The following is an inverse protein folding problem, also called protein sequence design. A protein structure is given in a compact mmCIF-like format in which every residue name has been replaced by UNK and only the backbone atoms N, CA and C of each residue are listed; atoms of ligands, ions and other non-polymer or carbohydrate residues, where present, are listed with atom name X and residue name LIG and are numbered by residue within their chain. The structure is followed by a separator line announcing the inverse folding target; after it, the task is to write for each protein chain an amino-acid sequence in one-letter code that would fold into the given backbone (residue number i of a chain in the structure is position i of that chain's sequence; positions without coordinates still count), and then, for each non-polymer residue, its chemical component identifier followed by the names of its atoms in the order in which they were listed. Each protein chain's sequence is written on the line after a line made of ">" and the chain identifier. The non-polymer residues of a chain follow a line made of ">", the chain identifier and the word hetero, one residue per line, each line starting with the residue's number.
data_IF_642320508736
#
_entry.id   IF_642320508736
#
_cell.length_a   1.000
_cell.length_b   1.000
_cell.length_c   1.000
_cell.angle_alpha   90.00
_cell.angle_beta   90.00
_cell.angle_gamma   90.00
#
_symmetry.space_group_name_H-M   'P 1'
#
loop_
_entity.id
_entity.type
_entity.pdbx_description
1 polymer ?
#
# COMPACT_ATOMS: atom_id res chain seq x y z
N UNK A 1 8.32 5.03 -15.71
CA UNK A 1 8.33 4.29 -14.70
C UNK A 1 6.91 3.81 -14.35
N UNK A 2 6.69 2.24 -14.37
CA UNK A 2 5.57 1.86 -13.79
C UNK A 2 5.81 0.76 -12.82
N UNK A 3 4.96 1.03 -11.69
CA UNK A 3 4.80 0.33 -10.35
C UNK A 3 3.72 0.15 -9.75
N UNK A 4 3.61 -1.23 -9.71
CA UNK A 4 1.77 -1.86 -9.12
C UNK A 4 2.45 -2.46 -7.59
N UNK A 5 1.69 -2.14 -6.61
CA UNK A 5 2.17 -2.42 -4.99
C UNK A 5 0.77 -3.09 -5.21
N UNK A 6 0.33 -4.26 -3.81
CA UNK A 6 -0.49 -4.93 -3.76
C UNK A 6 -0.15 -4.43 -2.12
N UNK A 7 -1.39 -4.46 -1.48
CA UNK A 7 -1.13 -4.74 0.13
C UNK A 7 -2.50 -5.26 0.90
N UNK A 8 -2.00 -5.94 1.60
CA UNK A 8 -3.18 -6.45 2.96
C UNK A 8 -3.27 -5.94 3.92
N UNK A 9 -4.51 -5.58 4.35
CA UNK A 9 -4.45 -5.27 5.72
C UNK A 9 -4.37 -6.51 6.84
N UNK A 10 -3.62 -6.53 7.97
CA UNK A 10 -3.08 -7.13 9.00
C UNK A 10 -3.44 -6.92 10.28
N UNK A 11 -4.53 -7.38 10.74
CA UNK A 11 -4.47 -6.68 12.67
C UNK A 11 -4.55 -8.32 13.26
N UNK A 12 -3.72 -8.02 14.14
CA UNK A 12 -3.26 -9.04 14.98
C UNK A 12 -3.07 -10.61 14.29
N UNK A 13 -2.25 -10.23 13.22
CA UNK A 13 -2.30 -11.81 12.29
C UNK A 13 -3.30 -12.24 11.40
N UNK A 14 -4.39 -11.27 11.49
CA UNK A 14 -5.24 -11.64 10.22
C UNK A 14 -5.94 -10.79 10.05
N UNK A 15 -6.63 -10.47 8.08
CA UNK A 15 -7.20 -10.09 7.70
C UNK A 15 -8.51 -9.55 8.45
N UNK A 16 -8.64 -8.50 8.93
CA UNK A 16 -9.93 -8.52 9.66
C UNK A 16 -11.10 -8.43 8.92
N UNK A 17 -11.06 -7.11 7.58
CA UNK A 17 -12.00 -7.16 6.81
C UNK A 17 -12.79 -8.70 6.70
N UNK A 18 -11.86 -9.26 6.12
CA UNK A 18 -12.52 -11.03 5.39
C UNK A 18 -13.43 -11.25 6.67
N UNK A 19 -12.64 -11.25 8.49
CA UNK A 19 -13.18 -11.72 9.38
C UNK A 19 -14.65 -11.18 9.19
N UNK A 20 -14.93 -10.10 9.58
CA UNK A 20 -16.07 -8.93 9.55
C UNK A 20 -17.06 -9.31 8.57
N UNK A 21 -16.24 -9.79 7.21
CA UNK A 21 -17.52 -9.92 6.29
C UNK A 21 -18.25 -11.70 6.41
N UNK A 22 -17.27 -12.28 7.14
CA UNK A 22 -17.75 -13.67 7.42
C UNK A 22 -18.94 -13.99 8.38
N UNK A 23 -17.79 -12.92 9.83
CA UNK A 23 -19.57 -12.86 10.81
C UNK A 23 -20.43 -11.87 10.28
N UNK A 24 -20.66 -11.21 9.55
CA UNK A 24 -21.33 -10.61 8.63
C UNK A 24 -22.34 -12.07 8.25
N UNK A 25 -21.94 -12.30 7.17
CA UNK A 25 -22.93 -13.31 6.31
C UNK A 25 -23.27 -14.47 7.54
N UNK A 26 -22.46 -15.01 8.15
CA UNK A 26 -23.34 -16.13 9.18
C UNK A 26 -24.36 -15.45 9.92
N UNK A 27 -24.38 -14.48 10.69
CA UNK A 27 -25.52 -13.52 11.11
C UNK A 27 -26.64 -13.44 10.30
N UNK A 28 -26.22 -12.90 8.77
CA UNK A 28 -27.68 -12.70 8.41
C UNK A 28 -28.17 -13.80 7.47
N UNK A 29 -27.46 -15.32 7.39
CA UNK A 29 -27.96 -16.45 7.39
C UNK A 29 -28.45 -17.17 8.64
N UNK A 30 -28.35 -16.74 9.43
CA UNK A 30 -28.51 -17.36 11.24
C UNK A 30 -30.28 -17.20 11.22
N UNK A 31 -30.28 -15.54 10.90
CA UNK A 31 -31.40 -14.78 11.19
C UNK A 31 -32.73 -15.47 10.01
N UNK A 32 -32.21 -15.71 8.73
CA UNK A 32 -33.08 -16.35 7.89
C UNK A 32 -33.52 -15.16 7.27
N UNK A 33 -32.69 -13.81 6.81
CA UNK A 33 -32.83 -12.51 5.98
C UNK A 33 -32.54 -12.92 4.48
N UNK A 34 -33.28 -12.78 4.10
CA UNK A 34 -32.56 -13.01 2.31
C UNK A 34 -31.06 -12.35 2.37
N UNK A 35 -30.19 -13.36 1.82
CA UNK A 35 -28.81 -13.06 1.67
C UNK A 35 -28.28 -13.25 0.39
N UNK A 36 -27.49 -12.06 -0.35
CA UNK A 36 -26.74 -12.19 -0.80
C UNK A 36 -24.98 -12.23 -0.22
N UNK A 37 -24.25 -13.20 -0.75
CA UNK A 37 -23.06 -13.47 -0.56
C UNK A 37 -22.01 -12.97 -1.65
N UNK A 38 -20.86 -12.28 -1.30
CA UNK A 38 -20.31 -12.54 -2.16
C UNK A 38 -19.43 -13.42 -2.80
N UNK A 39 -18.65 -13.20 -4.46
CA UNK A 39 -17.91 -14.52 -4.52
C UNK A 39 -16.78 -14.54 -4.28
N UNK A 40 -16.19 -15.99 -4.38
CA UNK A 40 -15.05 -16.29 -3.60
C UNK A 40 -13.82 -14.92 -4.62
N UNK A 41 -13.85 -14.59 -5.56
CA UNK A 41 -13.08 -13.88 -6.08
C UNK A 41 -13.42 -12.54 -5.21
N UNK A 42 -14.20 -12.49 -5.15
CA UNK A 42 -14.77 -10.72 -4.69
C UNK A 42 -14.21 -10.90 -2.91
N UNK A 43 -14.27 -11.79 -2.50
CA UNK A 43 -13.95 -11.86 -0.90
C UNK A 43 -12.53 -12.10 -0.70
N UNK A 44 -11.82 -12.11 -1.48
CA UNK A 44 -10.42 -12.86 -1.48
C UNK A 44 -9.49 -10.66 -1.80
N UNK A 45 -10.44 -10.37 -2.15
CA UNK A 45 -10.13 -8.49 -2.20
C UNK A 45 -10.28 -7.57 -0.98
N UNK A 46 -11.41 -8.63 -0.25
CA UNK A 46 -11.55 -7.38 1.26
C UNK A 46 -10.32 -7.56 1.90
N UNK A 47 -10.06 -6.27 2.14
CA UNK A 47 -8.94 -5.93 3.15
C UNK A 47 -7.94 -5.61 2.26
N UNK A 48 -8.05 -5.59 0.86
CA UNK A 48 -7.01 -5.57 0.67
C UNK A 48 -6.63 -4.32 -0.72
N UNK A 49 -5.59 -4.08 -0.91
CA UNK A 49 -5.47 -2.90 -2.25
C UNK A 49 -4.55 -2.95 -3.19
N UNK A 50 -4.82 -2.30 -3.97
CA UNK A 50 -3.53 -2.54 -5.34
C UNK A 50 -2.70 -0.63 -5.58
N UNK A 51 -1.80 -0.46 -5.52
CA UNK A 51 -1.04 0.84 -5.61
C UNK A 51 -0.36 1.00 -7.08
N UNK A 52 -1.34 1.76 -7.74
CA UNK A 52 -0.41 1.65 -9.41
C UNK A 52 0.18 3.04 -9.26
N UNK A 53 1.52 3.74 -9.45
CA UNK A 53 2.52 4.33 -9.61
C UNK A 53 3.46 4.57 -11.13
N UNK A 54 2.41 5.35 -11.96
CA UNK A 54 3.15 6.04 -12.82
C UNK A 54 3.98 7.53 -13.25
N UNK A 55 5.00 7.23 -13.90
CA UNK A 55 6.03 7.93 -13.58
C UNK A 55 6.78 8.46 -15.49
N UNK A 56 6.75 9.69 -16.01
CA UNK A 56 6.93 9.72 -16.89
C UNK A 56 8.13 11.28 -16.63
N UNK A 57 8.46 11.93 -18.14
CA UNK A 57 9.25 12.70 -18.16
C UNK A 57 8.58 14.19 -17.69
N UNK A 58 7.31 14.74 -17.66
CA UNK A 58 6.36 15.62 -17.11
C UNK A 58 5.40 15.40 -15.90
N UNK A 59 5.15 14.12 -15.90
CA UNK A 59 4.19 13.46 -15.18
C UNK A 59 4.46 12.41 -14.03
N UNK A 60 3.83 12.87 -12.70
CA UNK A 60 3.68 11.22 -11.50
C UNK A 60 2.28 11.42 -11.34
N UNK A 61 1.94 10.04 -11.24
CA UNK A 61 0.66 9.83 -10.77
C UNK A 61 0.70 8.29 -9.90
N UNK A 62 -0.23 8.31 -8.80
CA UNK A 62 -0.55 6.98 -7.99
C UNK A 62 -1.88 6.61 -7.77
N UNK A 63 -2.21 6.16 -7.88
CA UNK A 63 -3.54 5.68 -8.04
C UNK A 63 -3.92 4.46 -6.70
N UNK A 64 -4.57 4.59 -5.74
CA UNK A 64 -5.08 3.47 -5.29
C UNK A 64 -6.31 3.01 -4.92
N UNK A 65 -6.48 1.68 -4.88
CA UNK A 65 -7.63 1.14 -5.06
C UNK A 65 -7.62 0.13 -3.91
N UNK A 66 -8.57 0.00 -2.79
CA UNK A 66 -8.80 -0.54 -1.98
C UNK A 66 -10.37 -1.08 -1.82
N UNK A 67 -10.48 -2.44 -0.84
CA UNK A 67 -11.75 -3.07 -1.63
C UNK A 67 -12.49 -2.92 0.51
N UNK A 68 -13.74 -3.03 0.34
CA UNK A 68 -14.05 -3.41 1.71
C UNK A 68 -15.84 -3.66 1.20
N UNK A 69 -16.44 -4.53 2.44
CA UNK A 69 -17.46 -4.91 1.79
C UNK A 69 -18.63 -3.73 2.41
N UNK A 70 -19.54 -4.05 1.71
CA UNK A 70 -21.21 -2.64 2.44
C UNK A 70 -21.97 -3.79 1.47
N UNK A 71 -23.32 -3.29 1.90
CA UNK A 71 -24.81 -2.84 1.72
C UNK A 71 -25.38 -2.76 0.34
N UNK A 72 -26.34 -3.37 -0.54
CA UNK A 72 -27.02 -2.56 -1.69
C UNK A 72 -27.79 -1.21 -1.07
N UNK A 73 -27.92 -0.99 0.62
CA UNK A 73 -28.82 0.03 0.76
C UNK A 73 -28.46 0.33 2.35
N UNK A 74 -29.61 1.15 3.06
CA UNK A 74 -29.06 1.42 4.36
C UNK A 74 -30.58 0.75 5.02
N UNK A 75 -31.21 0.44 4.55
CA UNK A 75 -32.56 -0.96 4.77
C UNK A 75 -32.45 -2.06 5.42
N UNK A 76 -32.87 -2.22 7.06
CA UNK A 76 -32.82 -3.38 7.31
C UNK A 76 -32.58 -4.71 6.08
N UNK A 77 -33.90 -4.69 5.39
CA UNK A 77 -34.08 -5.70 4.37
C UNK A 77 -32.82 -5.99 3.20
N UNK A 78 -32.27 -5.03 2.96
CA UNK A 78 -30.79 -4.77 2.31
C UNK A 78 -29.45 -4.97 2.83
N UNK A 79 -29.48 -5.03 4.00
CA UNK A 79 -28.23 -5.40 4.65
C UNK A 79 -27.58 -6.60 4.81
N UNK A 80 -27.95 -7.37 4.37
CA UNK A 80 -27.74 -8.96 4.01
C UNK A 80 -27.59 -9.00 2.56
N UNK A 81 -27.65 -8.10 1.41
CA UNK A 81 -27.02 -8.01 0.40
C UNK A 81 -25.48 -7.50 0.14
N UNK A 82 -24.82 -8.22 0.27
CA UNK A 82 -23.44 -7.88 0.52
C UNK A 82 -22.68 -7.38 -0.59
N UNK A 83 -22.30 -6.45 -1.09
CA UNK A 83 -21.62 -5.90 -2.03
C UNK A 83 -19.84 -5.59 -1.76
N UNK A 84 -19.17 -6.40 -2.83
CA UNK A 84 -17.67 -5.35 -2.60
C UNK A 84 -18.03 -4.31 -3.05
N UNK A 85 -17.47 -3.10 -2.35
CA UNK A 85 -16.65 -1.85 -2.48
C UNK A 85 -15.83 -1.32 -2.58
N UNK A 86 -15.11 -0.72 -3.44
CA UNK A 86 -14.24 -0.25 -4.28
C UNK A 86 -13.83 0.99 -3.91
N UNK A 87 -12.59 1.40 -2.87
CA UNK A 87 -12.29 3.25 -3.14
C UNK A 87 -11.06 3.59 -3.61
N UNK A 88 -11.67 4.50 -4.24
CA UNK A 88 -10.58 5.26 -5.44
C UNK A 88 -9.58 6.54 -4.45
N UNK A 89 -8.85 6.48 -4.44
CA UNK A 89 -7.59 7.48 -3.79
C UNK A 89 -6.64 7.79 -5.19
N UNK A 90 -6.42 9.09 -5.22
CA UNK A 90 -5.40 9.22 -6.48
C UNK A 90 -4.81 10.70 -6.27
N UNK A 91 -3.75 10.71 -6.81
CA UNK A 91 -2.64 12.43 -6.52
C UNK A 91 -2.14 12.13 -8.17
N UNK A 92 -1.71 13.43 -8.63
CA UNK A 92 -0.93 13.81 -9.91
C UNK A 92 -0.06 14.76 -9.57
N UNK A 93 0.95 14.44 -9.56
CA UNK A 93 2.10 16.23 -9.62
C UNK A 93 2.14 16.10 -11.55
N UNK A 94 2.05 17.64 -11.70
CA UNK A 94 2.82 17.58 -13.58
C UNK A 94 3.77 18.68 -13.15
N UNK A 95 5.33 18.20 -13.48
CA UNK A 95 6.25 18.63 -12.87
C UNK A 95 6.70 19.89 -14.67
N UNK A 96 5.97 21.09 -14.50
CA UNK A 96 6.22 22.01 -15.63
C UNK A 96 7.74 22.79 -16.14
N UNK A 97 8.44 22.24 -14.91
CA UNK A 97 10.10 22.47 -14.68
C UNK A 97 11.01 21.27 -15.17
N UNK A 98 10.45 20.37 -15.11
CA UNK A 98 11.18 19.27 -15.55
C UNK A 98 12.48 18.58 -14.53
N UNK A 99 12.46 18.85 -13.17
CA UNK A 99 13.62 18.83 -12.01
C UNK A 99 12.79 17.96 -11.20
N UNK A 100 12.33 16.25 -11.28
CA UNK A 100 12.60 15.71 -9.98
C UNK A 100 14.68 15.96 -9.53
N UNK A 101 14.25 16.26 -8.48
CA UNK A 101 15.79 17.16 -7.76
C UNK A 101 16.92 15.70 -7.42
N UNK A 102 17.72 15.81 -7.30
CA UNK A 102 18.58 14.26 -6.73
C UNK A 102 18.73 14.70 -5.47
N UNK A 103 18.04 13.96 -4.15
CA UNK A 103 18.89 13.75 -3.27
C UNK A 103 20.18 13.57 -2.78
N UNK A 104 20.64 14.80 -2.30
CA UNK A 104 22.26 15.17 -1.89
C UNK A 104 22.71 13.94 -0.79
N UNK A 105 23.41 13.90 -0.85
CA UNK A 105 24.08 12.92 0.23
C UNK A 105 24.12 13.31 1.73
N UNK A 106 24.13 14.46 1.89
CA UNK A 106 24.31 14.81 3.90
C UNK A 106 23.20 15.43 3.76
N UNK A 107 21.53 15.25 3.06
CA UNK A 107 20.35 15.34 3.16
C UNK A 107 20.19 13.96 3.88
N UNK A 108 21.02 13.13 2.85
CA UNK A 108 20.37 11.49 3.05
C UNK A 108 20.50 10.97 4.02
N UNK A 109 22.38 11.17 4.33
CA UNK A 109 22.57 10.97 5.75
C UNK A 109 21.92 11.53 7.23
N UNK A 110 21.83 13.03 6.90
CA UNK A 110 20.62 13.55 7.86
C UNK A 110 19.52 13.15 8.28
N UNK A 111 18.27 12.56 7.34
CA UNK A 111 17.47 12.43 7.08
C UNK A 111 17.69 10.13 8.11
N UNK A 112 18.47 9.53 7.97
CA UNK A 112 18.78 8.31 8.31
C UNK A 112 19.04 8.51 9.39
N UNK A 113 20.00 9.19 10.24
CA UNK A 113 19.90 9.52 11.30
C UNK A 113 18.95 10.32 12.16
N UNK A 114 18.10 10.94 11.56
CA UNK A 114 16.73 11.54 12.49
C UNK A 114 16.26 10.14 12.49
N UNK A 115 15.36 9.80 11.45
CA UNK A 115 15.15 8.00 11.70
C UNK A 115 15.68 7.11 13.05
N UNK A 116 16.97 7.16 12.65
CA UNK A 116 17.28 6.33 13.93
C UNK A 116 17.38 6.46 15.07
N UNK A 117 17.14 7.84 15.30
CA UNK A 117 16.87 8.92 16.59
C UNK A 117 15.40 8.18 17.17
N UNK A 118 14.58 7.91 16.71
CA UNK A 118 13.19 8.10 16.81
C UNK A 118 13.07 6.38 17.09
N UNK A 119 14.10 5.12 16.74
CA UNK A 119 13.62 3.71 16.68
C UNK A 119 13.92 3.16 15.77
N UNK A 120 13.51 3.75 14.41
CA UNK A 120 13.85 2.55 13.30
C UNK A 120 15.47 2.35 13.00
N UNK A 121 16.39 0.72 12.53
CA UNK A 121 17.41 0.45 12.50
C UNK A 121 17.31 -0.22 11.03
N UNK A 122 18.64 0.61 10.79
CA UNK A 122 19.11 0.66 8.92
C UNK A 122 19.47 -0.77 9.31
N UNK A 123 18.67 -1.96 8.48
CA UNK A 123 19.30 -3.38 7.94
C UNK A 123 20.14 -3.57 7.06
N UNK A 124 19.91 -2.98 6.35
CA UNK A 124 21.16 -2.96 5.28
C UNK A 124 20.53 -2.67 4.06
N UNK A 125 21.29 -3.11 2.80
CA UNK A 125 20.33 -2.84 1.08
C UNK A 125 19.94 -4.85 0.85
N UNK A 126 18.54 -4.61 -0.15
CA UNK A 126 18.32 -5.69 -0.26
C UNK A 126 18.31 -5.07 -1.86
N UNK A 127 17.53 -6.73 -2.64
CA UNK A 127 16.80 -6.15 -3.60
C UNK A 127 14.95 -7.23 -4.07
N UNK A 128 14.58 -6.41 -4.20
CA UNK A 128 13.37 -6.90 -4.29
C UNK A 128 12.92 -6.72 -5.81
N UNK A 129 12.09 -8.03 -6.58
CA UNK A 129 12.16 -8.32 -8.16
C UNK A 129 12.84 -7.78 -9.01
N UNK A 130 14.56 -7.57 -8.34
CA UNK A 130 15.53 -6.89 -9.36
C UNK A 130 15.64 -5.58 -9.14
N UNK A 131 14.63 -5.00 -7.95
CA UNK A 131 14.76 -3.48 -7.85
C UNK A 131 15.85 -3.04 -6.13
N UNK A 132 16.58 -1.89 -6.57
CA UNK A 132 17.78 -2.14 -5.06
C UNK A 132 16.47 -1.80 -4.10
N UNK A 133 16.77 -1.79 -3.00
CA UNK A 133 16.11 -1.04 -1.87
C UNK A 133 17.24 -1.55 -0.26
N UNK A 134 16.51 -0.35 0.55
CA UNK A 134 17.13 0.19 1.55
C UNK A 134 15.92 -0.57 2.73
N UNK A 135 16.85 -1.47 3.89
CA UNK A 135 15.45 -2.72 4.38
C UNK A 135 15.67 -1.77 5.97
N UNK A 136 14.34 -1.87 6.61
CA UNK A 136 14.53 -0.83 8.01
C UNK A 136 13.43 -1.89 8.82
N UNK A 137 13.73 -1.41 10.36
CA UNK A 137 13.39 -1.88 10.94
C UNK A 137 13.28 -1.37 12.24
N UNK A 138 11.58 -1.74 12.47
CA UNK A 138 11.39 -1.03 14.01
C UNK A 138 10.81 -2.05 14.91
N UNK A 139 10.38 -1.83 15.89
CA UNK A 139 9.73 -2.98 17.22
C UNK A 139 8.23 -3.41 16.53
N UNK A 140 7.89 -2.48 15.63
CA UNK A 140 6.14 -2.71 15.05
C UNK A 140 6.52 -3.50 13.87
N UNK A 141 7.55 -3.44 12.89
CA UNK A 141 7.51 -3.70 11.23
C UNK A 141 8.52 -3.49 10.49
N UNK A 142 9.06 -4.22 9.62
CA UNK A 142 10.14 -4.21 8.50
C UNK A 142 9.38 -3.65 7.10
N UNK A 143 10.40 -2.71 6.66
CA UNK A 143 10.19 -2.75 5.42
C UNK A 143 11.64 -2.23 4.32
N UNK A 144 11.37 -2.25 3.44
CA UNK A 144 12.49 -2.19 2.38
C UNK A 144 11.81 -0.88 1.05
N UNK A 145 12.56 0.18 1.62
CA UNK A 145 11.88 1.24 0.57
C UNK A 145 13.33 1.36 -0.50
N UNK A 146 12.61 1.19 -1.72
CA UNK A 146 12.83 1.32 -2.96
C UNK A 146 14.17 2.59 -2.62
N UNK A 147 15.65 1.91 -3.50
CA UNK A 147 16.64 3.27 -3.24
C UNK A 147 17.28 3.35 -4.49
N UNK A 148 16.80 2.87 -5.54
CA UNK A 148 17.46 3.34 -7.32
C UNK A 148 16.72 4.49 -7.35
N UNK A 149 15.75 5.19 -6.23
CA UNK A 149 14.75 6.58 -7.16
C UNK A 149 16.04 7.39 -6.74
N UNK A 150 16.66 7.81 -5.70
CA UNK A 150 17.34 9.13 -5.03
C UNK A 150 17.50 9.80 -6.27
N UNK A 151 18.15 9.61 -7.20
CA UNK A 151 18.31 10.67 -8.35
C UNK A 151 17.07 11.25 -9.23
N UNK A 152 16.03 10.48 -8.65
CA UNK A 152 14.54 11.41 -9.36
C UNK A 152 13.93 11.98 -8.02
N UNK A 153 14.78 12.35 -7.07
CA UNK A 153 14.00 12.54 -5.66
C UNK A 153 13.12 11.61 -5.03
N UNK A 154 13.37 10.20 -5.17
CA UNK A 154 12.67 9.04 -3.98
C UNK A 154 13.77 8.79 -2.63
N UNK A 155 12.87 9.52 -1.79
CA UNK A 155 13.37 9.06 -0.77
C UNK A 155 13.09 7.58 -0.11
N UNK A 156 14.61 7.13 0.19
CA UNK A 156 14.91 5.29 0.47
C UNK A 156 14.43 5.14 2.27
N UNK A 157 13.80 6.16 2.31
CA UNK A 157 13.07 6.16 4.01
C UNK A 157 11.61 5.34 4.33
N UNK A 158 11.81 4.41 5.34
CA UNK A 158 10.74 3.38 5.85
C UNK A 158 9.40 4.08 5.64
N UNK A 159 8.64 3.94 4.80
CA UNK A 159 7.05 4.03 5.49
C UNK A 159 6.67 3.19 6.67
N UNK A 160 5.42 3.95 6.94
CA UNK A 160 4.61 3.71 8.13
C UNK A 160 3.57 2.82 7.73
N UNK A 161 4.22 1.19 7.70
CA UNK A 161 3.40 0.24 7.25
C UNK A 161 2.16 -0.23 8.25
N UNK A 162 2.73 -0.05 9.87
CA UNK A 162 1.48 -0.14 11.22
C UNK A 162 0.50 0.35 10.65
N UNK A 163 -0.03 1.63 9.97
CA UNK A 163 -1.51 2.07 9.62
C UNK A 163 -2.58 1.50 8.86
N UNK A 164 -1.93 0.81 7.94
CA UNK A 164 -2.34 0.34 6.35
C UNK A 164 -3.81 1.21 5.94
N UNK A 165 -3.34 2.52 6.08
CA UNK A 165 -3.72 3.58 5.81
C UNK A 165 -2.70 4.17 5.39
N UNK A 166 -1.87 3.45 4.32
CA UNK A 166 -0.12 4.63 4.15
C UNK A 166 -0.65 5.33 3.46
N UNK A 167 -0.89 6.61 4.10
CA UNK A 167 -1.50 7.40 3.38
C UNK A 167 -2.25 7.90 2.22
N UNK A 168 -2.77 8.97 1.35
CA UNK A 168 -3.22 8.98 0.32
C UNK A 168 -2.18 8.61 -0.85
N UNK A 169 -2.72 8.58 -1.69
CA UNK A 169 -1.90 7.79 -3.64
C UNK A 169 -0.67 9.02 -3.80
N UNK A 170 -0.35 9.62 -3.00
CA UNK A 170 0.49 10.96 -3.45
C UNK A 170 1.83 10.74 -2.38
N UNK A 171 1.53 10.20 -1.35
CA UNK A 171 2.59 9.38 -0.36
C UNK A 171 3.90 8.82 -1.57
N UNK A 172 3.04 7.84 -1.79
CA UNK A 172 3.57 6.84 -2.95
C UNK A 172 4.20 7.69 -3.91
N UNK A 173 4.51 9.15 -4.04
CA UNK A 173 5.09 9.53 -5.47
C UNK A 173 6.66 10.23 -4.65
N UNK A 174 6.52 9.81 -2.79
CA UNK A 174 7.80 10.38 -2.21
C UNK A 174 8.82 9.14 -2.29
N UNK A 175 8.14 8.23 -1.38
CA UNK A 175 9.03 6.93 -0.90
C UNK A 175 8.34 6.05 -1.53
N UNK A 176 8.82 4.69 -2.21
CA UNK A 176 7.81 3.87 -2.79
C UNK A 176 8.80 2.29 -1.73
N UNK A 177 7.73 1.81 -1.27
CA UNK A 177 8.12 0.74 0.01
C UNK A 177 7.57 -0.67 -1.66
N UNK A 178 9.04 -1.28 -1.53
CA UNK A 178 8.78 -2.49 -2.16
C UNK A 178 7.90 -3.58 -1.97
N UNK A 179 8.70 -3.58 0.05
CA UNK A 179 8.35 -4.75 0.55
C UNK A 179 7.86 -4.41 1.70
N UNK A 180 6.70 -4.38 2.67
CA UNK A 180 6.78 -4.14 4.33
C UNK A 180 5.75 -5.16 4.57
N UNK A 181 6.13 -5.40 6.31
CA UNK A 181 5.51 -6.18 6.88
C UNK A 181 5.37 -6.25 8.35
N UNK A 182 4.05 -5.92 8.93
CA UNK A 182 3.95 -6.09 10.57
C UNK A 182 4.85 -7.06 11.00
N UNK A 183 5.91 -7.40 12.18
CA UNK A 183 6.54 -7.93 12.76
C UNK A 183 5.70 -8.77 13.54
N UNK A 184 5.66 -9.97 14.17
CA UNK A 184 4.69 -11.30 14.07
C UNK A 184 3.84 -10.52 15.38
N UNK A 185 2.30 -10.95 15.57
CA UNK A 185 1.48 -10.75 16.36
C UNK A 185 1.26 -9.04 15.88
N UNK A 186 2.03 -8.33 15.15
CA UNK A 186 1.91 -6.54 14.98
C UNK A 186 0.43 -6.84 13.82
N UNK A 187 0.07 -5.38 13.94
CA UNK A 187 -0.62 -4.58 13.02
C UNK A 187 -0.20 -3.99 11.93
N UNK A 188 -0.82 -3.97 10.90
CA UNK A 188 -0.35 -3.01 9.29
C UNK A 188 -0.46 -3.94 8.65
N UNK A 189 0.09 -3.33 7.89
CA UNK A 189 -0.10 -3.60 6.08
C UNK A 189 1.29 -4.52 5.60
N UNK A 190 0.73 -5.39 5.10
CA UNK A 190 1.65 -6.84 4.34
C UNK A 190 1.59 -5.66 3.04
N UNK A 191 2.64 -5.53 2.42
CA UNK A 191 2.89 -4.97 0.93
C UNK A 191 3.61 -5.84 0.15
N UNK A 192 3.58 -6.00 -1.11
CA UNK A 192 4.45 -6.58 -2.01
C UNK A 192 4.19 -5.78 -3.08
N UNK A 193 5.61 -6.14 -4.13
CA UNK A 193 5.51 -4.96 -5.36
C UNK A 193 4.88 -6.58 -6.00
N UNK A 194 3.88 -5.82 -7.37
CA UNK A 194 3.56 -6.96 -8.13
C UNK A 194 4.16 -7.11 -9.34
N UNK A 195 4.49 -5.85 -9.95
CA UNK A 195 5.09 -5.76 -10.92
C UNK A 195 6.01 -4.13 -10.72
N UNK A 196 6.99 -4.07 -11.08
CA UNK A 196 8.10 -3.18 -11.43
C UNK A 196 8.85 -2.93 -12.88
N UNK A 197 8.59 -1.98 -13.51
CA UNK A 197 9.64 -1.44 -14.82
C UNK A 197 10.55 0.06 -15.35
N UNK A 198 11.68 0.11 -15.01
CA UNK A 198 11.90 1.06 -15.40
C UNK A 198 12.29 1.28 -16.77
N UNK A 199 12.63 2.28 -17.05
CA UNK A 199 12.86 2.94 -18.89
C UNK A 199 11.80 2.44 -20.25
N UNK A 200 11.13 1.62 -20.11
CA UNK A 200 9.68 1.31 -20.71
C UNK A 200 9.03 2.54 -20.23
N UNK A 201 8.78 3.69 -21.04
CA UNK A 201 8.30 4.68 -21.13
C UNK A 201 6.90 3.90 -21.34
N UNK A 202 5.59 4.34 -20.52
CA UNK A 202 4.23 4.22 -20.63
C UNK A 202 3.87 4.91 -22.11
N UNK A 203 3.59 4.18 -23.27
CA UNK A 203 3.41 3.89 -24.90
C UNK A 203 2.99 3.00 -25.29
N UNK A 204 1.78 2.36 -25.42
CA UNK A 204 1.95 1.76 -26.73
C UNK A 204 2.63 1.78 -27.99
#
# INVERSE_FOLDING_TARGET
>A
MHVVLTWESIMIGENWERKNYRAKLDACQGSGMPTRALSSTDEAKLGTGEVEILIDARRQSARQTSWTFGADGDGAKTTCLIKLEAHVDQSANEDDTGLYEAIDSDSRIQERQNLQSIGWKLIGEEQIKGQPCTRWQNDRQSVCTWSGGMKWGFVELPSDAAGCTVDGAGTYLNAIPLEAEPLKGGSGCRMQVKSFSLGKGLLP
#
